data_IF_759997147403
#
_entry.id   IF_759997147403
#
_cell.length_a   1.000
_cell.length_b   1.000
_cell.length_c   1.000
_cell.angle_alpha   90.00
_cell.angle_beta   90.00
_cell.angle_gamma   90.00
#
_symmetry.space_group_name_H-M   'P 1'
#
loop_
_entity.id
_entity.type
_entity.pdbx_description
1 polymer ?
#
# COMPACT_ATOMS: atom_id res chain seq x y z
N UNK A 1 -6.37 10.81 1.19
CA UNK A 1 -6.79 12.63 1.21
C UNK A 1 -5.82 13.01 -0.14
N UNK A 2 -5.35 12.59 -0.62
CA UNK A 2 -5.20 12.90 -2.16
C UNK A 2 -5.55 12.56 -2.98
N UNK A 3 -6.59 11.92 -2.56
CA UNK A 3 -8.11 11.05 -3.86
C UNK A 3 -9.00 11.72 -3.64
N UNK A 4 -9.11 12.53 -2.52
CA UNK A 4 -10.48 13.42 -2.85
C UNK A 4 -10.25 14.78 -3.28
N UNK A 5 -9.03 15.40 -3.04
CA UNK A 5 -8.66 16.66 -4.18
C UNK A 5 -8.26 16.04 -5.40
N UNK A 6 -7.99 15.02 -6.26
CA UNK A 6 -6.93 14.73 -6.96
C UNK A 6 -8.16 15.47 -8.40
N UNK A 7 -6.60 15.89 -8.99
CA UNK A 7 -7.25 16.38 -10.53
C UNK A 7 -7.92 17.86 -10.69
N UNK A 8 -6.69 19.18 -10.82
CA UNK A 8 -6.86 19.97 -11.27
C UNK A 8 -7.17 20.54 -9.63
N UNK A 9 -5.99 21.00 -8.81
CA UNK A 9 -6.19 22.83 -8.22
C UNK A 9 -6.59 23.45 -8.25
N UNK A 10 -7.80 23.85 -8.40
CA UNK A 10 -8.62 25.01 -9.01
C UNK A 10 -7.41 25.89 -7.90
N UNK A 11 -7.28 27.16 -8.30
CA UNK A 11 -7.15 28.46 -7.55
C UNK A 11 -7.25 28.54 -5.98
N UNK A 12 -8.99 28.47 -6.41
CA UNK A 12 -9.88 28.49 -5.17
C UNK A 12 -9.23 27.60 -4.19
N UNK A 13 -9.59 26.25 -4.72
CA UNK A 13 -8.92 25.25 -3.59
C UNK A 13 -7.74 25.57 -2.97
N UNK A 14 -6.73 26.15 -3.57
CA UNK A 14 -5.61 26.46 -2.93
C UNK A 14 -5.60 27.74 -1.99
N UNK A 15 -6.59 28.19 -2.34
CA UNK A 15 -6.61 29.72 -1.07
C UNK A 15 -7.40 29.20 -0.40
N UNK A 16 -8.11 28.28 -0.11
CA UNK A 16 -9.44 27.61 1.01
C UNK A 16 -8.23 27.13 1.98
N UNK A 17 -7.49 26.36 1.48
CA UNK A 17 -6.25 25.36 2.11
C UNK A 17 -5.50 26.70 2.81
N UNK A 18 -4.82 27.34 2.03
CA UNK A 18 -3.97 28.42 3.00
C UNK A 18 -4.89 29.33 3.47
N UNK A 19 -6.03 29.46 3.59
CA UNK A 19 -6.77 30.42 4.20
C UNK A 19 -7.09 29.59 6.14
N UNK A 20 -7.72 28.44 5.34
CA UNK A 20 -7.99 27.75 6.42
C UNK A 20 -6.60 27.14 7.60
N UNK A 21 -5.55 27.09 7.27
CA UNK A 21 -4.43 26.53 7.83
C UNK A 21 -3.99 28.33 8.78
N UNK A 22 -3.88 29.09 8.19
CA UNK A 22 -3.96 30.53 8.54
C UNK A 22 -5.04 31.07 10.04
N UNK A 23 -5.86 30.57 9.19
CA UNK A 23 -7.23 30.86 10.76
C UNK A 23 -7.15 29.80 11.42
N UNK A 24 -6.39 28.57 11.21
CA UNK A 24 -5.73 27.10 12.96
C UNK A 24 -4.66 27.85 13.25
N UNK A 25 -4.09 28.43 12.30
CA UNK A 25 -2.52 28.83 13.22
C UNK A 25 -2.84 29.94 14.17
N UNK A 26 -3.41 30.87 13.53
CA UNK A 26 -3.59 32.15 14.27
C UNK A 26 -4.22 32.04 15.70
N UNK A 27 -5.83 31.23 15.90
CA UNK A 27 -6.23 31.09 17.27
C UNK A 27 -5.86 30.69 17.62
N UNK A 28 -4.66 29.17 17.38
CA UNK A 28 -3.61 28.22 18.02
C UNK A 28 -2.78 29.54 18.87
N UNK A 29 -2.02 30.09 18.08
CA UNK A 29 -1.03 31.36 18.51
C UNK A 29 -1.87 32.11 19.84
N UNK A 30 -3.45 32.65 19.35
CA UNK A 30 -3.92 33.33 20.34
C UNK A 30 -3.78 33.04 21.83
N UNK A 31 -4.20 31.87 21.87
CA UNK A 31 -4.38 30.97 23.34
C UNK A 31 -3.51 29.97 23.56
N UNK A 32 -2.36 30.17 22.87
CA UNK A 32 -1.24 29.95 23.08
C UNK A 32 -0.52 30.98 24.26
N UNK A 33 -0.62 32.46 23.55
CA UNK A 33 -0.19 33.67 24.31
C UNK A 33 -0.96 34.00 25.42
N UNK A 34 -1.94 33.69 25.15
CA UNK A 34 -3.16 33.90 26.34
C UNK A 34 -2.69 32.75 27.93
N UNK A 35 -2.37 31.97 27.48
CA UNK A 35 -1.69 30.98 28.50
C UNK A 35 -0.16 31.41 29.29
N UNK A 36 0.42 31.52 27.95
CA UNK A 36 2.40 31.29 28.33
C UNK A 36 2.17 32.83 28.42
N UNK A 37 1.55 34.00 28.33
CA UNK A 37 1.90 35.39 27.97
C UNK A 37 2.92 35.85 26.82
N UNK A 38 3.83 35.46 26.17
CA UNK A 38 4.68 35.26 24.86
C UNK A 38 4.51 34.18 23.61
N UNK A 39 5.21 34.81 22.76
CA UNK A 39 5.20 33.80 21.54
C UNK A 39 7.15 33.25 22.18
N UNK A 40 7.50 33.43 22.98
CA UNK A 40 9.10 32.62 22.77
C UNK A 40 8.84 31.72 23.75
N UNK A 41 10.30 30.71 23.83
CA UNK A 41 10.19 29.21 24.05
C UNK A 41 10.60 29.58 25.74
N UNK A 42 10.03 30.20 26.57
CA UNK A 42 10.19 30.24 27.68
C UNK A 42 9.76 28.43 28.65
N UNK A 43 10.80 27.60 28.44
CA UNK A 43 10.34 26.25 29.20
C UNK A 43 9.84 26.16 30.56
N UNK A 44 8.96 26.47 31.12
CA UNK A 44 8.18 26.99 31.80
C UNK A 44 7.31 25.82 32.11
N UNK A 45 6.50 25.40 33.39
CA UNK A 45 5.04 24.29 33.14
C UNK A 45 3.72 24.97 32.09
N UNK A 46 3.56 26.54 32.01
CA UNK A 46 2.59 27.34 31.55
C UNK A 46 3.36 27.05 30.13
N UNK A 47 4.37 27.07 29.40
CA UNK A 47 5.15 26.86 28.08
C UNK A 47 4.31 25.44 27.79
N UNK A 48 4.45 24.52 28.05
CA UNK A 48 3.74 22.84 27.82
C UNK A 48 2.36 22.95 27.75
N UNK A 49 1.85 23.23 28.69
CA UNK A 49 -0.06 23.20 29.03
C UNK A 49 0.13 23.98 27.58
N UNK A 50 0.12 25.52 27.36
CA UNK A 50 -0.12 26.53 26.34
C UNK A 50 0.37 25.74 25.02
N UNK A 51 1.00 25.08 24.94
CA UNK A 51 1.91 24.22 23.39
C UNK A 51 0.58 23.13 23.30
N UNK A 52 0.69 22.89 24.39
CA UNK A 52 -0.69 21.37 24.09
C UNK A 52 -2.14 21.91 23.57
N UNK A 53 -2.47 23.07 24.61
CA UNK A 53 -3.81 23.43 24.22
C UNK A 53 -3.53 24.15 22.77
N UNK A 54 -2.47 24.54 22.50
CA UNK A 54 -2.79 25.26 20.73
C UNK A 54 -2.47 24.16 19.95
N UNK A 55 -2.18 23.46 20.33
CA UNK A 55 -2.05 21.88 19.40
C UNK A 55 -3.38 21.32 19.22
N UNK A 56 -3.96 21.33 20.40
CA UNK A 56 -5.35 20.53 20.34
C UNK A 56 -6.57 21.59 19.52
N UNK A 57 -6.41 23.09 19.86
CA UNK A 57 -7.40 24.04 19.05
C UNK A 57 -6.57 23.90 17.59
N UNK A 58 -5.54 23.91 17.30
CA UNK A 58 -4.95 23.64 15.65
C UNK A 58 -5.93 22.90 15.01
N UNK A 59 -5.58 21.34 15.48
CA UNK A 59 -6.41 19.94 15.24
C UNK A 59 -7.92 20.15 14.81
N UNK A 60 -8.20 20.78 16.07
CA UNK A 60 -9.61 20.88 16.20
C UNK A 60 -10.12 22.09 15.10
N UNK A 61 -9.51 22.99 14.77
CA UNK A 61 -10.01 23.70 13.13
C UNK A 61 -9.66 23.83 12.58
N UNK A 62 -8.83 23.49 12.61
CA UNK A 62 -7.98 22.76 11.14
C UNK A 62 -9.08 21.44 10.54
N UNK A 63 -9.33 20.70 11.10
CA UNK A 63 -10.26 19.55 10.55
C UNK A 63 -11.73 20.03 10.73
N UNK A 64 -12.22 21.03 11.62
CA UNK A 64 -13.72 21.22 11.26
C UNK A 64 -14.04 22.59 10.30
N UNK A 65 -12.75 23.18 9.79
CA UNK A 65 -12.78 24.04 8.46
C UNK A 65 -12.60 23.18 7.62
N UNK A 66 -11.42 22.04 6.98
CA UNK A 66 -11.91 20.83 6.08
C UNK A 66 -13.41 20.26 5.84
N UNK A 67 -14.00 20.48 7.00
CA UNK A 67 -15.27 19.58 6.80
C UNK A 67 -16.38 20.63 6.38
N UNK A 68 -16.62 21.61 7.02
CA UNK A 68 -17.04 23.02 6.58
C UNK A 68 -17.13 23.10 4.90
N UNK A 69 -15.85 23.21 4.66
CA UNK A 69 -15.72 23.43 2.97
C UNK A 69 -16.12 21.98 2.83
N UNK A 70 -16.23 20.60 2.60
CA UNK A 70 -16.52 19.86 2.09
C UNK A 70 -18.32 19.39 2.41
N UNK A 71 -18.64 20.34 3.21
CA UNK A 71 -20.00 20.76 2.62
C UNK A 71 -20.53 21.65 2.43
N UNK A 72 -19.95 22.61 2.26
CA UNK A 72 -19.89 23.97 1.00
C UNK A 72 -19.91 23.21 -0.47
N UNK A 73 -18.79 22.40 -0.62
CA UNK A 73 -18.45 22.10 -1.71
C UNK A 73 -19.14 21.06 -2.75
N UNK A 74 -19.67 19.88 -1.64
CA UNK A 74 -19.99 18.66 -2.04
C UNK A 74 -21.44 18.32 -1.52
N UNK A 75 -21.83 18.99 -0.25
CA UNK A 75 -23.27 19.10 0.76
C UNK A 75 -23.35 17.69 1.49
N UNK A 76 -21.85 17.73 1.57
CA UNK A 76 -21.92 16.14 2.78
C UNK A 76 -22.40 16.90 3.95
N UNK A 77 -22.95 15.85 5.07
CA UNK A 77 -22.81 16.29 6.54
C UNK A 77 -21.72 16.44 7.40
N UNK A 78 -21.30 17.74 7.68
CA UNK A 78 -20.34 18.52 8.89
C UNK A 78 -19.75 16.87 9.84
N UNK A 79 -20.64 16.35 10.73
CA UNK A 79 -20.40 15.48 11.45
C UNK A 79 -19.94 14.27 10.64
N UNK A 80 -20.77 13.36 9.96
CA UNK A 80 -20.30 11.93 9.36
C UNK A 80 -18.73 12.61 8.76
N UNK A 81 -18.54 13.78 7.62
CA UNK A 81 -17.65 13.85 6.93
C UNK A 81 -16.43 13.78 8.25
N UNK A 82 -16.53 14.69 9.24
CA UNK A 82 -15.51 14.72 10.65
C UNK A 82 -15.06 13.35 10.90
N UNK A 83 -15.88 12.79 11.85
CA UNK A 83 -16.14 11.10 11.98
C UNK A 83 -15.44 10.08 11.47
N UNK A 84 -15.57 10.18 9.59
CA UNK A 84 -15.29 9.34 8.91
C UNK A 84 -13.85 9.58 8.34
N UNK A 85 -13.46 10.80 8.84
CA UNK A 85 -12.33 11.50 7.96
C UNK A 85 -10.83 11.65 8.81
N UNK A 86 -11.55 12.27 10.66
CA UNK A 86 -10.32 12.65 10.76
C UNK A 86 -10.99 11.94 12.44
N UNK A 87 -11.79 11.50 13.05
CA UNK A 87 -11.52 10.83 13.69
C UNK A 87 -10.12 9.87 15.04
N UNK A 88 -9.21 9.50 14.11
CA UNK A 88 -8.35 8.95 13.98
C UNK A 88 -7.00 10.04 13.93
N UNK A 89 -7.17 11.08 13.41
CA UNK A 89 -6.16 12.24 12.93
C UNK A 89 -5.47 12.98 13.94
N UNK A 90 -5.61 12.76 15.41
CA UNK A 90 -5.14 13.28 16.30
C UNK A 90 -3.83 12.54 16.71
N UNK A 91 -3.65 11.44 16.22
CA UNK A 91 -2.59 10.73 16.16
C UNK A 91 -1.31 10.97 15.60
N UNK A 92 -1.53 11.80 14.17
CA UNK A 92 -0.61 12.73 13.45
C UNK A 92 -0.12 14.20 14.02
N UNK A 93 -0.99 14.59 14.84
CA UNK A 93 -0.79 16.27 15.45
C UNK A 93 0.07 15.70 16.86
N UNK A 94 -0.36 14.57 17.81
CA UNK A 94 0.86 13.96 18.76
C UNK A 94 1.73 13.74 18.14
N UNK A 95 2.39 13.17 16.89
CA UNK A 95 3.56 12.80 16.56
C UNK A 95 4.31 14.11 15.64
N UNK A 96 3.57 14.70 15.69
CA UNK A 96 4.17 15.60 14.90
C UNK A 96 4.61 17.40 15.73
N UNK A 97 3.47 17.45 16.57
CA UNK A 97 3.63 18.80 17.89
C UNK A 97 5.07 18.44 18.47
N UNK A 98 5.89 17.45 18.48
CA UNK A 98 7.11 17.42 19.51
C UNK A 98 8.24 17.77 17.99
N UNK A 99 7.93 17.78 16.72
CA UNK A 99 8.77 17.80 15.84
C UNK A 99 9.23 19.14 15.57
N UNK A 100 7.35 20.00 15.72
CA UNK A 100 7.21 21.49 15.51
C UNK A 100 8.14 22.39 16.71
N UNK A 101 8.05 21.47 17.66
CA UNK A 101 8.87 22.14 19.00
C UNK A 101 10.23 22.24 18.63
N UNK A 102 10.78 20.96 18.00
CA UNK A 102 12.29 20.78 17.91
C UNK A 102 12.47 21.62 16.77
N UNK A 103 11.92 22.30 16.00
CA UNK A 103 12.10 23.00 14.90
C UNK A 103 12.10 24.34 15.10
N UNK A 104 10.90 24.98 16.21
CA UNK A 104 11.13 26.34 17.05
C UNK A 104 12.09 26.36 17.66
N UNK A 105 12.46 25.17 18.96
CA UNK A 105 13.97 25.11 19.75
C UNK A 105 15.01 26.13 18.79
N UNK A 106 14.99 24.98 17.44
CA UNK A 106 16.41 24.82 16.90
C UNK A 106 16.77 26.42 16.21
N UNK A 107 15.47 27.12 15.62
CA UNK A 107 15.16 28.33 15.10
C UNK A 107 15.43 29.27 16.22
N UNK A 108 14.98 29.06 17.33
CA UNK A 108 15.50 30.57 18.19
C UNK A 108 16.78 30.39 19.00
N UNK A 109 17.80 29.09 18.67
CA UNK A 109 18.93 29.10 19.43
C UNK A 109 19.71 29.17 18.16
N UNK A 110 19.74 28.86 16.99
CA UNK A 110 20.52 29.16 15.97
C UNK A 110 20.11 29.62 14.87
N UNK A 111 18.37 29.97 15.09
CA UNK A 111 18.45 30.99 13.78
C UNK A 111 18.32 30.19 12.45
N UNK A 112 18.51 30.63 11.38
CA UNK A 112 18.31 29.85 9.87
C UNK A 112 19.25 28.89 9.39
N UNK A 113 20.42 28.66 10.33
CA UNK A 113 21.44 27.59 10.52
C UNK A 113 20.98 26.17 11.08
N UNK A 114 19.91 26.59 12.26
CA UNK A 114 18.94 25.83 12.62
C UNK A 114 18.12 24.84 12.18
N UNK A 115 17.63 25.92 11.04
CA UNK A 115 16.38 25.15 9.98
C UNK A 115 17.02 24.17 9.23
N UNK A 116 18.42 24.64 8.97
CA UNK A 116 18.80 23.80 7.43
C UNK A 116 19.60 22.97 7.98
N UNK A 117 19.83 22.97 9.36
CA UNK A 117 20.57 21.64 10.04
C UNK A 117 19.20 20.30 10.18
N UNK A 118 17.95 20.65 10.02
CA UNK A 118 16.93 19.99 10.32
C UNK A 118 16.10 19.35 9.34
N UNK A 119 16.59 20.89 7.95
CA UNK A 119 15.64 20.34 6.80
C UNK A 119 16.43 19.63 5.65
N UNK A 120 17.26 19.24 5.96
CA UNK A 120 18.48 18.43 5.17
C UNK A 120 18.63 17.24 5.89
N UNK A 121 18.23 16.70 7.04
CA UNK A 121 18.13 15.07 7.22
C UNK A 121 16.59 14.92 6.37
N UNK A 122 15.48 15.43 7.01
CA UNK A 122 14.56 15.49 6.58
C UNK A 122 14.25 15.15 4.59
N UNK A 123 14.75 16.23 4.16
CA UNK A 123 14.95 16.16 2.67
C UNK A 123 15.53 14.97 2.16
N UNK A 124 16.78 14.83 2.74
CA UNK A 124 17.83 13.36 2.71
C UNK A 124 16.57 11.67 2.62
N UNK A 125 15.74 11.85 3.91
CA UNK A 125 14.96 10.79 4.59
C UNK A 125 13.72 10.92 3.20
N UNK A 126 13.10 12.11 2.71
CA UNK A 126 12.19 11.91 1.85
C UNK A 126 12.48 11.58 0.37
N UNK A 127 13.74 11.98 0.03
CA UNK A 127 14.48 11.86 -1.47
C UNK A 127 14.52 10.24 -1.28
N UNK A 128 15.48 8.93 -0.07
CA UNK A 128 15.30 8.07 -0.05
C UNK A 128 14.11 7.16 0.00
N UNK A 129 13.01 7.60 0.49
CA UNK A 129 11.69 7.04 0.78
C UNK A 129 11.33 6.90 -1.00
N UNK A 130 11.21 8.53 -1.39
CA UNK A 130 11.12 8.58 -2.89
C UNK A 130 11.69 7.42 -3.95
N UNK A 131 12.69 7.33 -3.95
CA UNK A 131 13.80 6.30 -4.41
C UNK A 131 13.15 4.81 -4.33
N UNK A 132 13.32 4.82 -2.59
CA UNK A 132 12.86 3.07 -2.23
C UNK A 132 11.40 3.51 -3.15
N UNK A 133 10.50 3.67 -2.78
CA UNK A 133 8.95 3.60 -3.43
C UNK A 133 9.14 3.77 -5.44
N UNK A 134 9.96 4.23 -5.89
CA UNK A 134 9.97 4.18 -7.41
C UNK A 134 10.78 2.98 -7.74
N UNK A 135 11.84 2.23 -6.80
CA UNK A 135 12.40 0.91 -6.88
C UNK A 135 11.63 -0.18 -7.08
N UNK A 136 10.45 -0.14 -5.75
CA UNK A 136 9.46 -0.78 -5.61
C UNK A 136 8.34 -0.91 -6.90
N UNK A 137 8.07 0.36 -6.97
CA UNK A 137 7.09 0.46 -8.15
C UNK A 137 8.05 -0.66 -9.65
N UNK A 138 8.91 0.00 -9.74
CA UNK A 138 9.84 -0.65 -11.03
C UNK A 138 10.21 -1.77 -11.12
N UNK A 139 10.25 -2.72 -9.80
CA UNK A 139 10.39 -3.83 -9.55
C UNK A 139 9.49 -4.90 -9.72
N UNK A 140 8.01 -4.33 -9.65
CA UNK A 140 6.74 -4.84 -9.53
C UNK A 140 6.40 -4.99 -11.19
N UNK A 141 6.85 -3.73 -12.01
CA UNK A 141 6.34 -3.54 -13.25
C UNK A 141 7.15 -4.25 -14.63
N UNK A 142 8.26 -4.70 -13.86
CA UNK A 142 9.51 -5.68 -14.53
C UNK A 142 9.16 -6.79 -14.52
N UNK A 143 8.43 -7.33 -13.28
CA UNK A 143 8.15 -8.98 -13.18
C UNK A 143 7.20 -8.79 -13.94
N UNK A 144 6.26 -8.05 -13.89
CA UNK A 144 4.84 -8.17 -14.32
C UNK A 144 4.93 -7.95 -16.64
N UNK A 145 5.99 -7.39 -16.88
CA UNK A 145 6.80 -7.03 -17.70
C UNK A 145 7.06 -8.45 -18.55
N UNK A 146 7.94 -9.13 -17.56
CA UNK A 146 8.35 -10.10 -17.77
C UNK A 146 7.40 -11.44 -17.92
N UNK A 147 6.66 -11.58 -17.56
CA UNK A 147 5.67 -12.64 -17.20
C UNK A 147 4.65 -12.20 -18.36
N UNK A 148 4.96 -10.96 -18.66
CA UNK A 148 3.42 -11.04 -20.27
C UNK A 148 4.14 -11.39 -21.32
N UNK A 149 5.56 -10.90 -21.39
CA UNK A 149 6.60 -11.70 -22.55
C UNK A 149 6.74 -13.67 -22.47
N UNK A 150 6.41 -13.90 -21.27
CA UNK A 150 6.27 -14.95 -21.74
C UNK A 150 4.71 -15.74 -21.69
N UNK A 151 3.98 -15.01 -21.43
CA UNK A 151 2.64 -14.95 -21.93
C UNK A 151 2.54 -15.09 -23.37
N UNK A 152 2.83 -14.21 -23.89
CA UNK A 152 2.79 -13.75 -25.38
C UNK A 152 3.45 -14.92 -26.38
N UNK A 153 3.50 -16.31 -26.11
CA UNK A 153 4.32 -17.27 -26.83
C UNK A 153 3.44 -18.04 -27.15
N UNK A 154 1.88 -17.64 -25.87
CA UNK A 154 0.57 -18.77 -25.94
C UNK A 154 -0.25 -18.02 -25.94
N UNK A 155 -0.94 -17.70 -27.07
CA UNK A 155 -2.35 -17.15 -27.17
C UNK A 155 -3.46 -17.34 -26.21
N UNK A 156 -3.47 -18.86 -25.57
CA UNK A 156 -3.98 -18.88 -24.31
C UNK A 156 -4.25 -18.45 -23.18
N UNK A 157 -2.71 -18.24 -23.02
CA UNK A 157 -2.99 -17.06 -21.37
C UNK A 157 -2.14 -15.70 -21.81
N UNK A 158 -2.25 -14.86 -22.88
CA UNK A 158 -2.31 -13.98 -23.26
C UNK A 158 -3.33 -12.76 -21.49
N UNK A 159 -2.45 -12.06 -20.94
CA UNK A 159 -3.27 -11.83 -19.87
C UNK A 159 -3.52 -12.37 -18.57
N UNK A 160 -3.64 -13.79 -18.82
CA UNK A 160 -3.87 -14.95 -17.87
C UNK A 160 -3.96 -14.22 -15.95
N UNK A 161 -2.59 -14.23 -16.26
CA UNK A 161 -2.09 -13.79 -14.94
C UNK A 161 -2.16 -12.27 -14.64
N UNK A 162 -2.47 -11.10 -15.11
CA UNK A 162 -2.69 -10.13 -15.03
C UNK A 162 -3.99 -10.07 -14.28
N UNK A 163 -5.00 -10.80 -14.93
CA UNK A 163 -6.19 -11.42 -14.55
C UNK A 163 -6.87 -12.22 -12.95
N UNK A 164 -5.63 -13.10 -13.41
CA UNK A 164 -5.75 -13.76 -11.46
C UNK A 164 -5.00 -13.11 -10.87
N UNK A 165 -4.10 -12.33 -10.95
CA UNK A 165 -3.85 -11.60 -9.74
C UNK A 165 -4.59 -10.20 -9.42
N UNK A 166 -5.04 -9.81 -10.48
CA UNK A 166 -6.27 -8.94 -9.79
C UNK A 166 -7.38 -8.99 -9.03
N UNK A 167 -7.72 -10.72 -9.72
CA UNK A 167 -8.84 -11.67 -8.82
C UNK A 167 -8.14 -12.04 -7.47
N UNK A 168 -7.08 -12.23 -7.33
CA UNK A 168 -6.06 -12.39 -6.09
C UNK A 168 -6.20 -11.66 -4.97
N UNK A 169 -6.11 -10.40 -5.64
CA UNK A 169 -5.46 -9.21 -5.20
C UNK A 169 -6.97 -8.51 -4.49
N UNK A 170 -8.17 -8.36 -5.47
CA UNK A 170 -9.64 -7.83 -4.90
C UNK A 170 -10.46 -8.76 -3.52
N UNK A 171 -10.06 -10.51 -3.72
CA UNK A 171 -10.12 -10.99 -2.71
C UNK A 171 -9.14 -10.92 -1.12
N UNK A 172 -8.39 -10.56 -1.26
CA UNK A 172 -7.27 -10.13 -0.05
C UNK A 172 -7.83 -9.12 0.48
N UNK A 173 -8.11 -7.92 -0.22
CA UNK A 173 -8.68 -6.71 0.17
C UNK A 173 -10.06 -7.01 1.11
N UNK A 174 -10.90 -7.66 0.24
CA UNK A 174 -12.15 -8.19 0.84
C UNK A 174 -12.15 -8.55 2.08
N UNK A 175 -10.91 -9.88 2.34
CA UNK A 175 -10.76 -10.86 3.12
C UNK A 175 -9.41 -9.36 4.44
N UNK A 176 -9.59 -8.38 3.98
CA UNK A 176 -9.01 -7.38 5.11
C UNK A 176 -7.79 -8.11 5.49
N UNK A 177 -6.71 -8.47 4.38
CA UNK A 177 -5.34 -9.10 4.46
C UNK A 177 -4.61 -7.91 5.19
N UNK A 178 -3.46 -7.81 5.48
CA UNK A 178 -2.21 -6.83 5.44
C UNK A 178 -2.11 -6.46 3.87
N UNK A 179 -1.66 -5.25 3.68
CA UNK A 179 -0.66 -5.33 2.41
C UNK A 179 0.59 -5.86 2.34
N UNK A 180 0.97 -5.85 2.87
CA UNK A 180 2.24 -7.04 2.59
C UNK A 180 2.29 -8.62 2.00
N UNK A 181 0.84 -9.16 2.72
CA UNK A 181 0.50 -10.22 2.49
C UNK A 181 -0.45 -10.02 1.21
N UNK A 182 -1.17 -9.00 0.92
CA UNK A 182 -1.44 -8.91 -0.29
C UNK A 182 -0.54 -8.95 -1.46
N UNK A 183 0.46 -8.06 -1.11
CA UNK A 183 1.55 -7.97 -1.86
C UNK A 183 1.85 -9.22 -2.50
N UNK A 184 2.35 -10.20 -1.39
CA UNK A 184 3.11 -11.20 -1.88
C UNK A 184 1.97 -12.59 -2.56
N UNK A 185 0.93 -12.44 -2.28
CA UNK A 185 0.02 -12.93 -2.78
C UNK A 185 -0.27 -12.65 -4.21
N UNK A 186 -0.49 -11.25 -4.41
CA UNK A 186 -0.30 -10.85 -5.95
C UNK A 186 0.99 -10.82 -6.84
N UNK A 187 2.10 -11.14 -6.39
CA UNK A 187 2.90 -11.81 -6.82
C UNK A 187 3.38 -12.94 -7.20
N UNK A 188 3.02 -14.06 -6.16
CA UNK A 188 2.89 -15.56 -6.18
C UNK A 188 2.06 -15.82 -8.00
N UNK A 189 0.36 -14.92 -7.54
CA UNK A 189 -0.28 -15.48 -8.79
C UNK A 189 0.26 -14.82 -9.79
N UNK A 190 1.03 -13.61 -10.13
CA UNK A 190 1.89 -13.25 -11.41
C UNK A 190 3.02 -14.52 -11.74
N UNK A 191 3.25 -15.20 -10.95
CA UNK A 191 4.47 -16.26 -11.17
C UNK A 191 3.86 -17.20 -10.97
N UNK A 192 2.60 -17.56 -10.65
CA UNK A 192 2.52 -19.45 -10.60
C UNK A 192 2.31 -20.21 -11.48
N UNK A 193 2.34 -19.45 -12.88
CA UNK A 193 2.25 -20.50 -14.15
C UNK A 193 3.48 -20.48 -14.87
N UNK A 194 4.80 -19.63 -14.11
CA UNK A 194 5.61 -19.50 -14.52
C UNK A 194 6.93 -21.14 -15.84
N UNK A 195 6.38 -21.86 -14.65
CA UNK A 195 7.01 -23.19 -15.04
C UNK A 195 6.59 -24.00 -16.40
N UNK A 196 5.20 -23.27 -16.55
CA UNK A 196 4.81 -24.02 -18.14
C UNK A 196 5.56 -23.22 -19.39
N UNK A 197 6.87 -22.59 -19.32
CA UNK A 197 7.65 -21.58 -20.55
C UNK A 197 8.75 -23.09 -20.99
N UNK A 198 8.76 -24.06 -19.89
CA UNK A 198 9.68 -25.72 -20.08
C UNK A 198 8.85 -25.61 -21.53
N UNK A 199 9.93 -26.01 -22.02
CA UNK A 199 9.79 -26.27 -24.12
C UNK A 199 9.38 -27.98 -23.93
N UNK A 200 9.16 -28.81 -22.96
CA UNK A 200 8.38 -29.98 -22.96
C UNK A 200 6.92 -29.35 -22.68
N UNK A 201 6.99 -28.44 -21.53
CA UNK A 201 5.17 -28.35 -21.58
C UNK A 201 4.45 -27.44 -22.48
N UNK A 202 5.42 -27.03 -22.97
CA UNK A 202 4.61 -26.04 -23.82
C UNK A 202 4.02 -26.88 -25.27
N UNK A 203 4.71 -27.48 -26.00
CA UNK A 203 4.07 -28.62 -26.77
C UNK A 203 2.68 -29.34 -26.24
N UNK A 204 2.56 -29.90 -24.63
CA UNK A 204 1.74 -30.18 -24.16
C UNK A 204 0.31 -29.59 -24.27
N UNK A 205 0.79 -28.16 -23.64
CA UNK A 205 0.06 -27.04 -23.72
C UNK A 205 -1.25 -26.97 -24.72
N UNK A 206 -0.64 -26.76 -26.35
CA UNK A 206 -0.96 -26.11 -27.07
C UNK A 206 -1.61 -27.32 -27.77
N UNK A 207 -2.34 -28.32 -27.37
CA UNK A 207 -2.03 -29.82 -27.67
C UNK A 207 -3.69 -29.79 -27.91
N UNK A 208 -4.41 -29.79 -29.23
CA UNK A 208 -5.94 -29.81 -29.17
C UNK A 208 -6.49 -31.04 -28.96
N UNK A 209 -7.11 -31.53 -27.88
CA UNK A 209 -7.29 -33.04 -27.57
C UNK A 209 -7.01 -33.28 -26.10
N UNK A 210 -7.41 -34.25 -25.89
CA UNK A 210 -7.57 -35.12 -24.31
C UNK A 210 -6.04 -35.27 -24.49
N UNK A 211 -5.59 -35.02 -22.93
CA UNK A 211 -3.92 -35.61 -22.56
C UNK A 211 -3.98 -36.79 -22.44
N UNK A 212 -3.02 -36.95 -22.47
CA UNK A 212 -2.61 -38.55 -22.64
C UNK A 212 -1.99 -38.66 -20.79
N UNK A 213 -1.95 -39.82 -20.12
CA UNK A 213 -1.68 -40.03 -18.68
C UNK A 213 -0.39 -39.32 -18.50
N UNK A 214 0.34 -39.76 -19.01
CA UNK A 214 2.34 -38.65 -19.09
C UNK A 214 1.95 -37.66 -19.05
N UNK A 215 1.52 -36.94 -20.44
CA UNK A 215 1.43 -35.74 -20.72
C UNK A 215 0.63 -34.73 -19.39
N UNK A 216 -0.10 -35.00 -18.41
CA UNK A 216 -1.12 -34.84 -17.68
C UNK A 216 0.03 -34.94 -15.93
N UNK A 217 1.06 -36.12 -16.03
CA UNK A 217 1.87 -35.98 -15.04
C UNK A 217 2.70 -34.85 -15.14
N UNK A 218 3.29 -34.76 -16.41
CA UNK A 218 4.19 -33.41 -16.64
C UNK A 218 3.63 -31.97 -16.45
N UNK A 219 2.69 -32.04 -17.29
CA UNK A 219 1.93 -30.47 -16.74
C UNK A 219 1.62 -30.72 -15.09
N UNK A 220 1.20 -31.42 -14.50
CA UNK A 220 1.08 -31.43 -12.49
C UNK A 220 2.69 -31.26 -12.07
N UNK A 221 3.81 -31.04 -13.26
CA UNK A 221 5.16 -30.42 -12.20
C UNK A 221 5.55 -28.56 -12.33
N UNK A 222 4.53 -27.98 -13.08
CA UNK A 222 4.40 -26.87 -13.53
C UNK A 222 4.66 -25.84 -11.67
N UNK A 223 3.71 -26.19 -10.60
CA UNK A 223 3.96 -25.52 -9.74
C UNK A 223 4.90 -25.62 -8.98
N UNK A 224 5.45 -27.09 -9.07
CA UNK A 224 6.84 -27.33 -8.50
C UNK A 224 8.31 -26.44 -9.06
N UNK A 225 7.91 -26.32 -10.63
CA UNK A 225 8.84 -25.83 -11.76
C UNK A 225 8.75 -23.78 -11.41
N UNK A 226 7.52 -23.48 -11.30
CA UNK A 226 7.20 -22.15 -11.11
C UNK A 226 7.80 -21.97 -10.18
N UNK A 227 7.67 -22.73 -8.76
CA UNK A 227 8.27 -22.61 -7.27
C UNK A 227 9.87 -21.90 -7.17
N UNK A 228 10.77 -23.37 -7.84
CA UNK A 228 11.89 -23.45 -8.11
C UNK A 228 12.91 -22.36 -9.04
N UNK A 229 11.68 -22.01 -10.18
CA UNK A 229 12.34 -20.57 -10.55
C UNK A 229 12.64 -19.78 -9.84
N UNK A 230 10.78 -19.32 -9.13
CA UNK A 230 10.92 -17.96 -8.09
C UNK A 230 12.14 -17.99 -7.25
N UNK A 231 12.35 -19.35 -6.62
CA UNK A 231 13.07 -19.81 -5.80
C UNK A 231 14.75 -19.14 -5.42
N UNK A 232 14.92 -18.66 -7.13
CA UNK A 232 16.19 -18.10 -7.73
C UNK A 232 16.55 -16.90 -7.08
N UNK A 233 15.29 -15.90 -7.22
CA UNK A 233 15.10 -14.68 -6.42
C UNK A 233 15.24 -14.51 -4.82
N UNK A 234 15.96 -13.77 -3.81
CA UNK A 234 15.99 -14.11 -2.61
C UNK A 234 14.66 -13.48 -2.29
N UNK A 235 14.52 -12.89 -2.59
CA UNK A 235 12.83 -11.90 -2.34
C UNK A 235 11.64 -12.93 -2.27
N UNK A 236 11.01 -13.77 -3.47
CA UNK A 236 10.03 -14.96 -3.43
C UNK A 236 10.64 -15.93 -2.37
N UNK A 237 11.56 -16.31 -1.85
CA UNK A 237 12.18 -17.20 -1.32
C UNK A 237 10.85 -17.37 -0.23
N UNK A 238 10.68 -19.17 0.44
CA UNK A 238 9.88 -19.17 1.61
C UNK A 238 8.48 -19.02 1.18
N UNK A 239 7.46 -17.92 1.42
CA UNK A 239 6.10 -17.65 1.50
C UNK A 239 5.83 -17.19 0.29
N UNK A 240 5.88 -16.30 -0.58
CA UNK A 240 5.64 -16.42 -2.05
C UNK A 240 6.30 -17.93 -2.98
N UNK A 241 7.15 -18.62 -2.59
CA UNK A 241 7.40 -19.81 -3.20
C UNK A 241 6.35 -21.16 -2.78
N UNK A 242 5.98 -20.85 -1.49
CA UNK A 242 5.10 -21.71 -1.17
C UNK A 242 3.92 -21.45 -1.60
N UNK A 243 3.29 -20.40 -2.07
CA UNK A 243 2.41 -20.37 -2.72
C UNK A 243 2.46 -20.32 -3.77
N UNK A 244 2.91 -20.45 -4.48
CA UNK A 244 3.58 -21.24 -6.43
C UNK A 244 3.74 -22.62 -6.25
N UNK A 245 4.39 -23.20 -4.89
CA UNK A 245 4.28 -24.49 -5.25
C UNK A 245 2.87 -24.91 -5.09
N UNK A 246 1.74 -24.54 -4.35
CA UNK A 246 0.74 -25.29 -3.52
C UNK A 246 -0.78 -24.86 -4.44
N UNK A 247 -0.03 -24.12 -5.39
CA UNK A 247 -1.46 -23.20 -5.66
C UNK A 247 -2.63 -24.26 -6.59
N UNK A 248 -2.20 -25.67 -6.45
CA UNK A 248 -3.20 -26.62 -7.44
C UNK A 248 -3.46 -27.67 -5.98
N UNK A 249 -3.23 -27.22 -5.03
CA UNK A 249 -3.62 -28.22 -3.61
C UNK A 249 -5.58 -27.84 -3.56
N UNK A 250 -5.70 -28.98 -3.45
CA UNK A 250 -7.42 -29.07 -3.63
C UNK A 250 -7.81 -28.80 -1.81
N UNK A 251 -8.81 -28.28 -1.16
CA UNK A 251 -9.18 -28.45 0.18
C UNK A 251 -8.98 -29.77 0.65
N UNK A 252 -9.63 -30.82 0.23
CA UNK A 252 -9.46 -32.15 0.32
C UNK A 252 -8.32 -33.01 0.53
N UNK A 253 -7.44 -32.35 -0.14
CA UNK A 253 -6.17 -33.44 -0.38
C UNK A 253 -5.84 -33.68 -1.69
N UNK A 254 -6.97 -33.49 -2.62
CA UNK A 254 -6.86 -34.73 -3.87
C UNK A 254 -6.35 -33.35 -4.66
N UNK A 255 -5.28 -32.37 -4.67
CA UNK A 255 -4.77 -31.27 -5.23
C UNK A 255 -3.15 -32.34 -5.72
N UNK A 256 -2.35 -31.69 -5.88
CA UNK A 256 -0.85 -31.80 -6.34
C UNK A 256 0.10 -30.76 -5.93
N UNK A 257 1.71 -30.51 -5.65
CA UNK A 257 2.10 -31.64 -5.90
C UNK A 257 2.24 -32.73 -4.58
N UNK A 258 1.72 -31.81 -3.33
CA UNK A 258 2.22 -33.17 -2.06
C UNK A 258 0.46 -33.69 -1.53
N UNK A 259 -0.09 -33.07 -1.99
CA UNK A 259 -1.56 -33.39 -1.44
C UNK A 259 -2.21 -32.80 -0.08
N UNK A 260 -1.61 -31.53 0.21
CA UNK A 260 -1.91 -30.99 1.56
C UNK A 260 -3.44 -30.98 1.89
N UNK A 261 -3.65 -30.72 2.84
CA UNK A 261 -5.34 -30.70 3.16
C UNK A 261 -5.43 -29.50 4.17
N UNK A 262 -6.81 -28.92 3.85
CA UNK A 262 -7.15 -28.04 5.05
C UNK A 262 -6.67 -26.61 4.95
N UNK A 263 -6.22 -26.54 6.41
CA UNK A 263 -5.45 -25.17 6.88
C UNK A 263 -4.15 -24.90 6.49
N UNK A 264 -3.59 -26.66 6.46
CA UNK A 264 -2.07 -26.50 5.95
C UNK A 264 -1.43 -26.41 4.39
N UNK A 265 -2.72 -25.86 3.85
CA UNK A 265 -2.42 -25.25 2.16
C UNK A 265 -2.31 -23.65 2.63
N UNK A 266 -1.21 -23.26 1.68
CA UNK A 266 -0.93 -21.83 2.40
C UNK A 266 -2.29 -20.92 1.70
N UNK A 267 -2.67 -19.81 2.72
CA UNK A 267 -3.61 -19.12 1.94
C UNK A 267 -3.31 -18.66 1.05
N UNK A 268 -2.19 -17.93 0.46
CA UNK A 268 -2.32 -17.53 -0.36
C UNK A 268 -2.61 -18.57 -1.62
N UNK A 269 -2.13 -19.37 -1.47
CA UNK A 269 -2.22 -20.97 -2.87
C UNK A 269 -4.08 -21.02 -2.96
N UNK A 270 -4.89 -21.30 -1.84
CA UNK A 270 -5.91 -21.22 -1.98
C UNK A 270 -6.96 -20.00 -2.89
N UNK A 271 -6.35 -18.88 -2.32
CA UNK A 271 -6.77 -17.54 -3.42
C UNK A 271 -6.18 -17.63 -4.23
N UNK A 272 -5.13 -18.29 -4.95
CA UNK A 272 -4.87 -18.01 -6.42
C UNK A 272 -5.51 -19.42 -6.88
N UNK A 273 -5.73 -19.94 -6.44
CA UNK A 273 -6.45 -21.65 -7.09
C UNK A 273 -7.83 -21.31 -7.48
N UNK A 274 -8.66 -20.42 -6.29
CA UNK A 274 -10.09 -19.94 -6.86
C UNK A 274 -9.84 -18.83 -7.86
N UNK A 275 -8.82 -17.95 -8.11
CA UNK A 275 -8.47 -17.01 -9.07
C UNK A 275 -8.76 -17.43 -10.19
N UNK A 276 -7.62 -18.78 -10.19
CA UNK A 276 -7.03 -19.16 -11.28
C UNK A 276 -8.55 -20.33 -12.46
N UNK A 277 -9.48 -20.50 -11.40
CA UNK A 277 -10.54 -21.26 -11.83
C UNK A 277 -11.41 -20.30 -12.26
N UNK A 278 -12.06 -19.25 -11.23
CA UNK A 278 -12.76 -17.56 -11.92
C UNK A 278 -12.17 -17.43 -13.33
N UNK A 279 -10.78 -17.22 -13.42
CA UNK A 279 -10.31 -16.86 -14.86
C UNK A 279 -10.55 -17.93 -16.01
N UNK A 280 -10.31 -18.94 -16.09
CA UNK A 280 -10.75 -20.44 -16.73
C UNK A 280 -12.32 -20.63 -16.85
N UNK A 281 -13.10 -19.92 -16.04
CA UNK A 281 -14.39 -20.25 -16.44
C UNK A 281 -15.04 -18.91 -17.13
N UNK A 282 -14.46 -17.49 -17.66
CA UNK A 282 -14.86 -16.40 -17.70
C UNK A 282 -14.38 -15.74 -19.16
#
# INVERSE_FOLDING_TARGET
>A
MADLLGRRTTIGKSFFNASQVGISVTLASIVFIAIHGSLGLGLGGDFFVGFGVAVVIYWLMNTWLVSVGAWALYGENISSFWVRNFRWNWIYELTSAPIALAIAFAFESLGMIGLLLLALPALMVRLAYSQYLNLKMTYRETVRTLVKVIEMHDPYTAGHSDRVATYARRLCETMRLSPATTEKIELAAYLHDLGKINLDLAGIVRKAGKLTEDERRLIKLHPVMSADLANQVSYFKGEIEAIIRHHHENWDGSGYPHGLKGANIPLGARIILISDAFDAMT
#
